data_IF_393072134819
#
_entry.id   IF_393072134819
#
_cell.length_a   1.000
_cell.length_b   1.000
_cell.length_c   1.000
_cell.angle_alpha   90.00
_cell.angle_beta   90.00
_cell.angle_gamma   90.00
#
_symmetry.space_group_name_H-M   'P 1'
#
loop_
_entity.id
_entity.type
_entity.pdbx_description
1 polymer ?
#
# COMPACT_ATOMS: atom_id res chain seq x y z
N UNK A 1 -21.71 -22.97 28.90
CA UNK A 1 -21.41 -24.53 28.38
C UNK A 1 -22.13 -24.95 27.77
N UNK A 2 -23.48 -25.74 28.65
CA UNK A 2 -24.36 -26.31 27.70
C UNK A 2 -24.57 -25.98 26.33
N UNK A 3 -25.15 -24.56 25.93
CA UNK A 3 -25.34 -23.71 24.71
C UNK A 3 -24.63 -24.17 24.09
N UNK A 4 -22.79 -23.49 24.46
CA UNK A 4 -21.94 -23.54 23.19
C UNK A 4 -22.18 -24.86 22.50
N UNK A 5 -21.81 -25.83 23.68
CA UNK A 5 -21.41 -27.11 23.67
C UNK A 5 -22.92 -28.04 22.03
N UNK A 6 -24.19 -27.46 22.47
CA UNK A 6 -24.60 -27.38 21.48
C UNK A 6 -24.94 -26.78 19.83
N UNK A 7 -24.26 -25.30 20.10
CA UNK A 7 -23.88 -24.99 19.00
C UNK A 7 -22.93 -25.10 18.12
N UNK A 8 -21.67 -25.84 18.84
CA UNK A 8 -20.73 -26.25 18.42
C UNK A 8 -21.19 -28.07 17.69
N UNK A 9 -22.37 -28.52 18.37
CA UNK A 9 -22.86 -29.52 17.90
C UNK A 9 -23.42 -29.72 16.73
N UNK A 10 -24.37 -28.49 16.38
CA UNK A 10 -25.65 -27.89 15.85
C UNK A 10 -24.17 -27.26 14.38
N UNK A 11 -23.06 -27.29 14.46
CA UNK A 11 -22.18 -26.45 13.31
C UNK A 11 -21.11 -27.79 12.71
N UNK A 12 -21.18 -28.98 14.01
CA UNK A 12 -20.69 -30.29 13.48
C UNK A 12 -21.30 -30.91 12.81
N UNK A 13 -22.54 -31.52 12.98
CA UNK A 13 -23.85 -31.93 12.59
C UNK A 13 -24.45 -31.42 11.36
N UNK A 14 -24.32 -30.08 11.03
CA UNK A 14 -25.60 -29.61 10.00
C UNK A 14 -26.69 -29.15 10.58
N UNK A 15 -26.95 -27.81 11.08
CA UNK A 15 -28.14 -27.38 11.98
C UNK A 15 -28.95 -27.77 11.43
N UNK A 16 -30.21 -28.40 12.00
CA UNK A 16 -31.40 -28.54 11.65
C UNK A 16 -32.20 -27.83 12.81
N UNK A 17 -31.53 -26.51 12.99
CA UNK A 17 -32.56 -25.43 13.70
C UNK A 17 -32.93 -24.41 12.88
N UNK A 18 -33.88 -23.91 11.92
CA UNK A 18 -34.51 -23.56 10.89
C UNK A 18 -34.09 -22.66 9.85
N UNK A 19 -34.80 -22.81 8.87
CA UNK A 19 -34.57 -22.82 7.42
C UNK A 19 -34.11 -23.87 6.56
N UNK A 20 -35.19 -24.81 6.04
CA UNK A 20 -34.96 -25.39 5.12
C UNK A 20 -34.67 -24.94 3.99
N UNK A 21 -33.87 -24.55 3.09
CA UNK A 21 -33.14 -23.99 2.32
C UNK A 21 -31.38 -25.08 2.11
N UNK A 22 -30.91 -25.22 3.26
CA UNK A 22 -28.80 -25.86 3.13
C UNK A 22 -29.67 -27.72 3.10
N UNK A 23 -30.50 -27.52 2.11
CA UNK A 23 -30.02 -29.04 2.01
C UNK A 23 -29.34 -29.59 0.82
N UNK A 24 -28.00 -30.04 1.51
CA UNK A 24 -26.87 -30.36 0.17
C UNK A 24 -26.52 -29.75 -0.81
N UNK A 25 -25.62 -28.46 -0.31
CA UNK A 25 -25.16 -27.63 -1.14
C UNK A 25 -23.87 -28.67 -1.38
N UNK A 26 -23.24 -28.47 -3.05
CA UNK A 26 -22.38 -29.37 -3.20
C UNK A 26 -21.28 -28.52 -3.14
N UNK A 27 -20.26 -28.71 -2.81
CA UNK A 27 -18.90 -27.59 -2.50
C UNK A 27 -18.59 -27.21 -3.64
N UNK A 28 -19.52 -27.60 -5.37
CA UNK A 28 -18.77 -26.09 -6.06
C UNK A 28 -19.68 -25.63 -6.67
N UNK A 29 -20.95 -25.34 -5.57
CA UNK A 29 -21.80 -24.14 -5.72
C UNK A 29 -21.08 -22.99 -5.79
N UNK A 30 -21.77 -21.77 -6.27
CA UNK A 30 -21.01 -20.62 -6.13
C UNK A 30 -21.34 -20.20 -4.75
N UNK A 31 -21.91 -20.44 -4.32
CA UNK A 31 -23.03 -19.84 -2.47
C UNK A 31 -21.62 -20.21 -1.63
N UNK A 32 -21.09 -21.33 -1.93
CA UNK A 32 -20.01 -21.79 -0.85
C UNK A 32 -18.82 -21.14 -0.50
N UNK A 33 -18.21 -20.13 0.33
CA UNK A 33 -16.96 -19.42 0.49
C UNK A 33 -16.22 -20.66 0.29
N UNK A 34 -15.21 -20.46 -1.11
CA UNK A 34 -13.90 -21.27 -1.57
C UNK A 34 -13.14 -20.93 -0.36
N UNK A 35 -13.01 -19.83 -0.21
CA UNK A 35 -11.26 -18.93 0.76
C UNK A 35 -11.96 -19.87 1.89
N UNK A 36 -13.08 -20.39 2.38
CA UNK A 36 -13.17 -20.80 3.69
C UNK A 36 -13.14 -22.71 4.16
N UNK A 37 -13.08 -23.10 2.49
CA UNK A 37 -12.69 -24.32 2.32
C UNK A 37 -11.32 -24.72 2.16
N UNK A 38 -10.81 -23.68 1.64
CA UNK A 38 -9.05 -24.13 1.27
C UNK A 38 -7.97 -23.61 2.89
N UNK A 39 -8.31 -22.58 3.80
CA UNK A 39 -7.94 -22.13 4.40
C UNK A 39 -8.66 -21.49 5.53
N UNK A 40 -8.40 -20.29 5.38
CA UNK A 40 -9.35 -19.39 6.49
C UNK A 40 -9.75 -17.82 5.67
N UNK A 41 -11.34 -17.87 6.18
CA UNK A 41 -12.04 -16.83 4.84
C UNK A 41 -10.95 -15.39 5.43
N UNK A 42 -10.82 -14.64 4.69
CA UNK A 42 -10.51 -12.96 5.33
C UNK A 42 -11.39 -12.50 5.98
N UNK A 43 -12.90 -12.72 5.30
CA UNK A 43 -14.34 -11.95 6.13
C UNK A 43 -14.11 -12.09 7.58
N UNK A 44 -13.57 -13.92 7.61
CA UNK A 44 -13.56 -14.55 9.35
C UNK A 44 -12.41 -13.80 10.53
N UNK A 45 -11.43 -13.91 9.83
CA UNK A 45 -9.77 -13.47 10.36
C UNK A 45 -10.27 -11.99 10.41
N UNK A 46 -10.93 -10.99 10.05
CA UNK A 46 -11.12 -9.69 10.34
C UNK A 46 -12.52 -9.21 10.98
N UNK A 47 -12.86 -10.02 11.71
CA UNK A 47 -13.94 -9.95 12.87
C UNK A 47 -14.03 -9.27 13.92
N UNK A 48 -14.42 -8.51 13.87
CA UNK A 48 -13.86 -7.25 15.25
C UNK A 48 -13.06 -6.56 15.44
N UNK A 49 -12.20 -6.08 13.85
CA UNK A 49 -11.32 -5.69 13.95
C UNK A 49 -11.50 -4.06 13.13
N UNK A 50 -10.83 -2.93 12.95
CA UNK A 50 -10.59 -2.29 12.17
C UNK A 50 -11.16 -2.21 10.80
N UNK A 51 -10.72 -3.41 10.09
CA UNK A 51 -10.90 -3.62 8.78
C UNK A 51 -12.27 -4.86 8.94
N UNK A 52 -12.90 -4.78 10.00
CA UNK A 52 -14.64 -5.75 9.71
C UNK A 52 -14.87 -5.62 8.09
N UNK A 53 -14.78 -6.65 7.68
CA UNK A 53 -15.61 -6.51 6.51
C UNK A 53 -16.98 -6.97 6.00
N UNK A 54 -17.73 -7.20 7.35
CA UNK A 54 -18.73 -7.74 7.99
C UNK A 54 -18.96 -9.42 7.69
N UNK A 55 -20.25 -9.84 8.18
CA UNK A 55 -20.33 -11.28 7.61
C UNK A 55 -20.42 -11.31 6.29
N UNK A 56 -19.26 -13.00 6.26
CA UNK A 56 -19.00 -13.24 4.95
C UNK A 56 -20.38 -13.28 3.58
N UNK A 57 -20.51 -12.73 2.83
CA UNK A 57 -21.84 -12.91 1.77
C UNK A 57 -22.08 -14.27 1.22
N UNK A 58 -20.70 -15.37 1.66
CA UNK A 58 -20.69 -16.96 1.30
C UNK A 58 -20.85 -17.25 2.29
N UNK A 59 -21.73 -19.00 2.12
CA UNK A 59 -21.83 -19.94 3.08
C UNK A 59 -20.47 -20.34 3.71
N UNK A 60 -20.15 -20.22 5.23
CA UNK A 60 -19.44 -20.89 5.43
C UNK A 60 -19.85 -22.59 6.24
N UNK A 61 -19.24 -23.62 5.55
CA UNK A 61 -20.00 -24.60 6.59
C UNK A 61 -18.45 -25.58 6.88
N UNK A 62 -18.95 -25.81 7.65
CA UNK A 62 -17.38 -26.90 9.03
C UNK A 62 -17.82 -28.18 7.83
N UNK A 63 -19.09 -29.10 7.31
CA UNK A 63 -19.09 -30.29 6.79
C UNK A 63 -18.30 -29.98 5.59
N UNK A 64 -18.40 -29.11 4.75
CA UNK A 64 -17.77 -29.65 3.01
C UNK A 64 -16.33 -28.99 3.51
N UNK A 65 -15.53 -28.07 4.56
CA UNK A 65 -14.65 -28.29 4.98
C UNK A 65 -13.95 -29.52 4.45
N UNK A 66 -14.43 -30.71 5.86
CA UNK A 66 -13.64 -31.61 6.19
C UNK A 66 -13.70 -32.23 4.54
N UNK A 67 -15.21 -32.15 4.06
CA UNK A 67 -14.69 -33.28 2.63
C UNK A 67 -13.86 -32.67 1.96
N UNK A 68 -13.40 -31.13 1.67
CA UNK A 68 -12.60 -30.52 1.08
C UNK A 68 -11.01 -30.84 1.80
N UNK A 69 -10.98 -31.01 2.76
CA UNK A 69 -9.59 -31.45 3.79
C UNK A 69 -8.88 -33.02 3.15
N UNK A 70 -10.80 -33.95 3.31
CA UNK A 70 -10.20 -35.56 2.76
C UNK A 70 -10.16 -35.46 2.05
N UNK A 71 -10.63 -35.01 0.27
CA UNK A 71 -10.35 -34.85 -0.85
C UNK A 71 -9.20 -34.97 -1.28
N UNK A 72 -8.81 -35.91 -2.64
CA UNK A 72 -7.62 -36.46 -2.87
C UNK A 72 -6.29 -35.37 -3.69
N UNK A 73 -5.72 -35.31 -3.70
CA UNK A 73 -5.17 -34.27 -4.44
C UNK A 73 -5.45 -33.99 -6.42
N UNK A 74 -5.92 -35.19 -6.61
CA UNK A 74 -6.42 -35.02 -8.12
C UNK A 74 -8.04 -34.16 -7.72
N UNK A 75 -8.99 -34.24 -6.88
CA UNK A 75 -9.76 -33.63 -6.68
C UNK A 75 -9.80 -32.13 -6.24
N UNK A 76 -9.17 -31.73 -5.16
CA UNK A 76 -8.56 -30.44 -5.21
C UNK A 76 -7.99 -29.70 -6.61
N UNK A 77 -7.31 -30.07 -7.24
CA UNK A 77 -6.93 -29.59 -8.50
C UNK A 77 -7.73 -29.94 -9.67
N UNK A 78 -9.11 -30.94 -9.66
CA UNK A 78 -10.24 -30.36 -10.47
C UNK A 78 -11.29 -29.37 -9.99
N UNK A 79 -11.00 -28.90 -8.59
CA UNK A 79 -12.26 -27.73 -8.60
C UNK A 79 -10.82 -26.68 -8.81
N UNK A 80 -9.82 -26.68 -8.14
CA UNK A 80 -9.07 -25.02 -8.39
C UNK A 80 -9.22 -24.51 -7.39
N UNK A 81 -10.13 -24.43 -5.92
CA UNK A 81 -10.31 -23.44 -5.22
C UNK A 81 -9.26 -22.84 -4.58
N UNK A 82 -7.81 -23.58 -4.69
CA UNK A 82 -6.37 -22.72 -4.44
C UNK A 82 -6.29 -21.37 -5.16
N UNK A 83 -6.61 -21.30 -6.67
CA UNK A 83 -6.15 -20.64 -7.49
C UNK A 83 -6.95 -19.24 -6.97
N UNK A 84 -8.32 -19.71 -6.57
CA UNK A 84 -9.29 -18.22 -6.16
C UNK A 84 -8.69 -18.21 -5.27
N UNK A 85 -8.46 -18.95 -4.09
CA UNK A 85 -8.11 -18.74 -2.93
C UNK A 85 -6.57 -17.56 -2.71
N UNK A 86 -6.02 -18.07 -3.83
CA UNK A 86 -5.00 -17.17 -4.13
C UNK A 86 -5.56 -15.82 -4.91
N UNK A 87 -6.51 -15.71 -5.39
CA UNK A 87 -6.60 -14.89 -6.24
C UNK A 87 -7.27 -13.48 -5.21
N UNK A 88 -8.09 -14.19 -4.07
CA UNK A 88 -8.94 -13.66 -3.13
C UNK A 88 -7.82 -12.72 -2.13
N UNK A 89 -7.17 -13.53 -1.40
CA UNK A 89 -5.88 -13.12 -1.38
C UNK A 89 -4.85 -12.04 -1.18
N UNK A 90 -4.63 -12.04 -2.59
CA UNK A 90 -3.97 -11.13 -3.58
C UNK A 90 -5.13 -10.09 -3.28
N UNK A 91 -5.63 -9.75 -3.96
CA UNK A 91 -6.66 -8.43 -3.78
C UNK A 91 -6.50 -7.96 -2.50
N UNK A 92 -6.74 -8.44 -1.43
CA UNK A 92 -6.63 -8.23 0.28
C UNK A 92 -5.03 -7.65 0.52
N UNK A 93 -4.25 -8.27 0.04
CA UNK A 93 -2.59 -7.90 -0.05
C UNK A 93 -2.57 -6.46 -0.21
N UNK A 94 -2.90 -6.50 -1.56
CA UNK A 94 -2.87 -5.50 -3.17
C UNK A 94 -3.52 -4.06 -2.01
N UNK A 95 -4.57 -4.39 -1.40
CA UNK A 95 -5.08 -3.04 -0.63
C UNK A 95 -4.53 -2.97 0.68
N UNK A 96 -3.97 -3.76 0.97
CA UNK A 96 -3.02 -3.45 2.46
C UNK A 96 -2.11 -2.67 2.36
N UNK A 97 -1.24 -3.01 1.22
CA UNK A 97 -0.02 -2.46 0.43
C UNK A 97 -0.44 -1.28 -0.01
N UNK A 98 -0.95 -1.07 -0.71
CA UNK A 98 -1.63 0.31 -1.16
C UNK A 98 -2.00 1.22 -0.06
N UNK A 99 -2.96 1.04 0.81
CA UNK A 99 -2.71 1.45 2.11
C UNK A 99 -1.21 2.18 3.04
N UNK A 100 -0.63 1.00 2.85
CA UNK A 100 0.72 0.68 3.62
C UNK A 100 1.75 2.44 2.59
N UNK A 101 1.59 2.16 1.57
CA UNK A 101 2.19 3.06 0.57
C UNK A 101 1.69 4.77 0.71
N UNK A 102 0.51 4.93 1.09
CA UNK A 102 -0.02 5.81 1.18
C UNK A 102 0.08 6.76 2.94
N UNK A 103 -0.01 5.54 3.72
CA UNK A 103 0.47 5.93 4.72
C UNK A 103 1.69 6.37 4.72
N UNK A 104 2.97 5.87 4.43
CA UNK A 104 3.84 5.98 4.49
C UNK A 104 4.49 7.06 3.64
N UNK A 105 3.75 7.49 2.31
CA UNK A 105 3.54 9.27 1.75
C UNK A 105 2.92 10.26 2.51
N UNK A 106 2.30 9.47 3.70
CA UNK A 106 1.83 10.44 4.78
C UNK A 106 3.04 10.72 5.80
N UNK A 107 3.90 10.17 5.83
CA UNK A 107 5.06 10.57 6.82
C UNK A 107 6.41 10.74 6.57
N UNK A 108 6.88 10.57 4.64
CA UNK A 108 7.47 10.94 4.21
C UNK A 108 7.68 12.20 4.40
N UNK A 109 8.49 12.80 3.70
CA UNK A 109 8.64 14.55 3.90
C UNK A 109 8.85 14.81 2.17
N UNK A 110 8.08 15.77 2.07
CA UNK A 110 7.87 15.94 0.52
C UNK A 110 9.34 16.35 0.25
N UNK A 111 9.42 15.97 -1.57
CA UNK A 111 10.51 16.30 -2.07
C UNK A 111 10.98 17.63 -1.71
N UNK A 112 9.78 18.53 -2.08
CA UNK A 112 10.05 20.19 -1.76
C UNK A 112 10.23 20.81 -0.30
N UNK A 113 10.16 20.05 0.97
CA UNK A 113 10.85 20.05 1.91
C UNK A 113 11.89 19.33 1.97
N UNK A 114 12.32 18.53 1.33
CA UNK A 114 14.04 18.61 1.81
C UNK A 114 14.97 19.38 0.46
N UNK A 115 14.21 19.55 -0.51
CA UNK A 115 14.56 21.08 -1.05
C UNK A 115 15.32 22.09 -0.53
N UNK A 116 13.65 22.30 0.33
CA UNK A 116 13.83 23.97 1.16
C UNK A 116 14.94 23.70 2.04
N UNK A 117 15.09 22.40 3.23
CA UNK A 117 16.17 21.80 3.92
C UNK A 117 17.43 21.96 3.42
N UNK A 118 17.81 21.59 2.09
CA UNK A 118 18.82 21.80 1.62
C UNK A 118 19.77 22.70 0.98
N UNK A 119 18.69 23.68 0.55
CA UNK A 119 19.03 25.20 0.22
C UNK A 119 19.31 26.07 1.05
N UNK A 120 18.57 25.64 2.76
CA UNK A 120 18.76 25.83 3.75
C UNK A 120 20.03 26.13 4.45
N UNK A 121 20.61 24.73 4.31
CA UNK A 121 21.91 24.29 4.65
C UNK A 121 22.91 24.99 3.58
N UNK A 122 22.80 24.63 2.26
CA UNK A 122 23.71 25.51 1.71
C UNK A 122 23.72 27.16 2.25
N UNK A 123 22.84 28.37 2.28
CA UNK A 123 22.54 28.96 2.44
C UNK A 123 23.74 29.33 4.40
N UNK A 124 23.76 28.77 4.82
CA UNK A 124 24.01 28.45 6.12
C UNK A 124 25.58 28.39 5.94
N UNK A 125 25.92 27.34 5.60
CA UNK A 125 27.11 27.31 4.86
C UNK A 125 27.87 28.39 4.11
N UNK A 126 27.08 29.12 2.99
CA UNK A 126 28.27 29.94 2.21
C UNK A 126 27.77 31.20 3.28
N UNK A 127 27.51 31.20 4.08
CA UNK A 127 26.86 32.70 4.87
C UNK A 127 28.19 32.66 5.86
N UNK A 128 28.26 31.24 6.88
CA UNK A 128 29.25 31.26 7.24
C UNK A 128 30.52 30.92 6.65
N UNK A 129 31.34 30.94 5.51
CA UNK A 129 32.38 31.26 5.03
C UNK A 129 32.37 32.36 4.70
N UNK A 130 31.30 33.63 3.96
CA UNK A 130 31.57 34.74 4.21
C UNK A 130 31.36 35.29 5.82
N UNK A 131 31.69 35.24 6.27
CA UNK A 131 31.82 35.26 7.90
C UNK A 131 33.14 35.34 8.28
N UNK A 132 33.14 34.45 7.92
CA UNK A 132 34.98 33.64 8.36
C UNK A 132 35.74 33.88 7.25
N UNK A 133 35.59 34.72 5.87
CA UNK A 133 36.82 35.37 5.04
C UNK A 133 36.81 36.70 5.64
N UNK A 134 35.12 37.36 6.02
CA UNK A 134 35.60 38.56 6.10
C UNK A 134 36.15 38.80 7.53
N UNK A 135 35.87 37.92 8.58
CA UNK A 135 36.52 38.36 10.25
C UNK A 135 38.02 38.51 9.93
N UNK A 136 38.57 37.22 8.72
CA UNK A 136 39.68 37.57 8.29
C UNK A 136 40.42 38.98 7.71
N UNK A 137 39.49 39.33 6.86
CA UNK A 137 39.94 40.58 6.07
C UNK A 137 39.47 41.86 6.95
N UNK A 138 38.56 41.78 8.11
CA UNK A 138 39.02 42.67 9.13
C UNK A 138 39.93 42.57 9.99
N UNK A 139 40.68 41.37 9.86
CA UNK A 139 41.99 41.03 10.87
C UNK A 139 43.11 41.94 10.35
N UNK A 140 43.13 41.99 8.77
CA UNK A 140 44.31 42.86 7.90
C UNK A 140 44.37 43.65 8.28
N UNK A 141 42.47 44.30 8.02
CA UNK A 141 42.55 45.94 7.26
C UNK A 141 43.29 46.52 9.04
N UNK A 142 42.58 46.22 9.98
CA UNK A 142 42.62 46.57 11.24
C UNK A 142 44.30 46.70 11.28
N UNK A 143 45.30 45.59 10.93
CA UNK A 143 46.64 45.62 10.98
C UNK A 143 47.54 46.85 10.45
N UNK A 144 46.78 46.98 9.37
CA UNK A 144 47.59 48.03 8.40
C UNK A 144 46.80 49.48 8.50
N UNK A 145 45.68 49.45 9.57
CA UNK A 145 45.41 51.06 10.13
C UNK A 145 44.06 51.60 9.27
N UNK A 146 43.52 50.49 8.35
CA UNK A 146 42.33 51.02 7.64
C UNK A 146 41.41 51.34 8.17
N UNK A 147 41.02 52.09 9.42
CA UNK A 147 39.88 51.61 10.47
C UNK A 147 38.66 51.66 9.14
N UNK A 148 38.57 52.93 8.84
CA UNK A 148 37.36 53.51 8.19
C UNK A 148 36.42 51.94 6.86
N UNK A 149 37.99 51.29 6.42
CA UNK A 149 37.37 50.18 5.32
C UNK A 149 36.94 48.82 6.43
N UNK A 150 38.01 48.44 7.62
CA UNK A 150 37.41 48.10 8.51
C UNK A 150 36.14 47.95 9.19
N UNK A 151 35.54 48.88 9.45
CA UNK A 151 34.41 49.09 10.26
C UNK A 151 33.32 48.85 8.96
N UNK A 152 33.40 49.15 7.47
CA UNK A 152 32.21 48.88 6.58
C UNK A 152 32.13 47.11 6.12
N UNK A 153 33.52 46.76 6.42
CA UNK A 153 33.09 45.08 6.54
C UNK A 153 32.93 44.58 7.86
N UNK A 154 32.91 44.71 8.49
CA UNK A 154 31.98 44.67 10.08
C UNK A 154 31.30 44.75 9.86
N UNK A 155 30.32 45.72 9.45
CA UNK A 155 29.13 46.14 8.90
C UNK A 155 28.43 45.07 8.47
N UNK A 156 29.25 44.51 6.69
CA UNK A 156 28.41 43.14 6.05
C UNK A 156 28.45 42.04 6.85
N UNK A 157 29.41 41.58 7.51
CA UNK A 157 29.56 40.51 8.64
C UNK A 157 28.57 40.68 9.30
N UNK A 158 28.13 41.39 10.14
CA UNK A 158 26.99 41.57 10.96
C UNK A 158 25.85 41.69 10.62
N UNK A 159 25.34 42.38 9.24
CA UNK A 159 24.01 42.00 8.02
C UNK A 159 24.12 40.30 8.20
N UNK A 160 25.39 39.66 7.37
CA UNK A 160 25.40 38.04 7.06
C UNK A 160 25.24 37.62 8.06
N UNK A 161 26.08 37.55 9.34
CA UNK A 161 25.24 36.90 10.47
C UNK A 161 23.83 37.24 10.87
N UNK A 162 22.87 38.22 11.16
CA UNK A 162 22.08 38.02 11.15
C UNK A 162 20.62 37.30 9.72
N UNK A 163 21.71 37.02 8.74
CA UNK A 163 20.74 36.27 7.37
C UNK A 163 21.37 34.81 8.03
N UNK A 164 22.32 34.51 8.62
CA UNK A 164 22.53 33.62 9.06
C UNK A 164 21.84 33.20 9.93
N UNK A 165 21.45 33.29 10.98
CA UNK A 165 20.21 33.09 12.17
C UNK A 165 18.98 33.03 11.54
N UNK A 166 18.50 34.26 10.32
CA UNK A 166 17.21 33.97 10.43
C UNK A 166 17.33 32.44 9.28
N UNK A 167 17.77 31.96 8.13
CA UNK A 167 17.94 30.80 7.75
C UNK A 167 17.98 29.62 8.93
N UNK A 168 18.72 29.99 9.89
CA UNK A 168 18.89 28.84 11.21
C UNK A 168 17.70 29.03 11.77
N UNK A 169 16.65 29.84 12.35
CA UNK A 169 15.68 29.73 12.43
C UNK A 169 14.36 29.36 11.25
N UNK A 170 14.82 29.72 10.03
CA UNK A 170 13.75 28.67 9.17
C UNK A 170 14.10 28.00 9.05
N UNK A 171 14.91 26.96 9.16
CA UNK A 171 15.66 25.35 9.18
C UNK A 171 14.83 24.59 10.31
N UNK A 172 15.28 25.42 11.58
CA UNK A 172 14.66 25.09 12.74
C UNK A 172 12.87 24.81 12.37
N UNK A 173 12.35 26.00 12.21
CA UNK A 173 11.00 26.36 12.11
C UNK A 173 10.56 24.86 11.00
N UNK A 174 11.23 24.85 9.96
CA UNK A 174 11.09 23.69 8.83
C UNK A 174 11.17 22.35 9.74
N UNK A 175 11.79 21.68 10.18
CA UNK A 175 12.30 21.33 11.14
C UNK A 175 10.88 20.97 12.60
N UNK A 176 10.78 21.74 12.91
CA UNK A 176 9.36 21.68 13.76
C UNK A 176 8.35 21.84 13.23
N UNK A 177 7.82 22.45 12.55
CA UNK A 177 6.67 21.86 11.47
C UNK A 177 6.55 21.08 11.02
N UNK A 178 7.76 19.87 10.37
CA UNK A 178 7.86 18.98 10.45
C UNK A 178 8.21 17.86 11.58
N UNK A 179 8.05 17.93 12.62
CA UNK A 179 7.98 17.44 13.74
C UNK A 179 8.14 18.57 15.30
N UNK A 180 7.15 18.64 16.01
CA UNK A 180 6.77 17.57 16.80
C UNK A 180 5.24 17.32 16.97
N UNK A 181 4.78 17.42 15.72
CA UNK A 181 3.29 17.34 15.55
C UNK A 181 2.65 16.15 15.11
N UNK A 182 3.35 14.99 15.95
CA UNK A 182 2.91 13.63 15.81
C UNK A 182 3.31 12.69 14.59
N UNK A 183 3.73 13.35 13.06
CA UNK A 183 4.25 12.67 12.28
C UNK A 183 5.20 11.81 12.11
N UNK A 184 6.47 12.72 12.64
CA UNK A 184 7.74 12.42 12.85
C UNK A 184 8.19 11.16 13.91
N UNK A 185 7.27 10.87 14.30
CA UNK A 185 6.95 10.03 15.61
C UNK A 185 7.08 8.74 15.40
N UNK A 186 5.88 9.05 14.44
CA UNK A 186 5.23 7.41 13.87
C UNK A 186 5.73 7.04 12.91
N UNK A 187 5.64 5.26 13.21
CA UNK A 187 6.71 4.81 11.62
C UNK A 187 4.59 3.65 11.19
N UNK A 188 4.63 3.37 10.06
CA UNK A 188 3.90 2.77 9.83
C UNK A 188 4.33 1.24 9.67
N UNK A 189 3.42 0.01 10.03
CA UNK A 189 3.73 -1.29 10.37
C UNK A 189 3.47 -1.80 8.63
N UNK A 190 4.60 -2.10 8.19
CA UNK A 190 4.71 -3.09 6.89
C UNK A 190 3.88 -4.37 7.22
N UNK A 191 3.48 -4.75 7.44
CA UNK A 191 2.63 -6.09 7.80
C UNK A 191 0.86 -5.73 7.49
N UNK A 192 0.45 -4.72 8.49
CA UNK A 192 -0.59 -4.49 8.60
C UNK A 192 -1.26 -3.03 8.69
N UNK A 193 -0.26 -2.01 8.39
CA UNK A 193 -0.60 -0.80 7.68
C UNK A 193 -1.02 0.50 9.13
N UNK A 194 -0.73 -0.16 10.22
CA UNK A 194 -1.39 0.75 11.30
C UNK A 194 0.17 1.41 11.81
N UNK A 195 -0.36 2.67 12.31
CA UNK A 195 0.97 3.40 13.28
C UNK A 195 1.17 3.26 14.31
N UNK A 196 2.58 3.07 14.55
CA UNK A 196 3.13 2.69 15.50
C UNK A 196 4.18 4.00 15.81
N UNK A 197 4.27 4.61 17.54
CA UNK A 197 5.04 5.16 17.86
C UNK A 197 6.65 4.35 17.83
N UNK A 198 7.59 5.09 17.56
CA UNK A 198 8.65 4.80 17.90
C UNK A 198 9.50 4.82 19.11
N UNK A 199 8.71 5.71 19.91
CA UNK A 199 8.56 5.55 21.32
C UNK A 199 8.03 4.44 22.27
N UNK A 200 7.43 3.87 21.33
CA UNK A 200 6.79 3.31 22.62
C UNK A 200 7.29 1.93 22.96
N UNK A 201 7.01 1.43 24.15
CA UNK A 201 7.72 0.67 25.12
C UNK A 201 7.23 -0.96 24.45
N UNK A 202 8.17 -1.93 24.33
CA UNK A 202 8.11 -3.52 23.89
C UNK A 202 7.00 -4.16 24.44
N UNK A 203 6.20 -3.85 25.26
CA UNK A 203 5.52 -4.55 25.93
C UNK A 203 3.97 -3.81 24.59
N UNK A 204 4.02 -2.39 24.24
CA UNK A 204 2.64 -2.08 23.65
C UNK A 204 3.13 -2.66 22.23
N UNK A 205 4.57 -2.79 21.72
CA UNK A 205 4.82 -3.23 20.43
C UNK A 205 4.50 -4.69 20.12
N UNK A 206 4.55 -5.36 21.50
CA UNK A 206 4.02 -7.26 21.58
C UNK A 206 2.95 -7.06 21.45
N UNK A 207 2.04 -6.68 21.98
CA UNK A 207 0.17 -5.94 21.71
C UNK A 207 -0.42 -6.10 20.55
N UNK A 208 0.92 -5.19 19.91
CA UNK A 208 0.22 -4.75 18.16
C UNK A 208 0.86 -6.19 17.22
N UNK A 209 1.82 -7.06 17.48
CA UNK A 209 2.77 -8.26 16.79
C UNK A 209 1.37 -9.33 17.27
N UNK A 210 0.94 -9.32 18.44
CA UNK A 210 0.01 -10.53 18.17
C UNK A 210 -1.22 -10.02 18.31
N UNK A 211 -1.46 -8.98 17.76
CA UNK A 211 -2.80 -8.50 17.37
C UNK A 211 -3.05 -9.56 16.23
N UNK A 212 -4.51 -9.44 16.46
CA UNK A 212 -5.14 -10.28 15.43
C UNK A 212 -5.30 -9.83 13.71
N UNK A 213 -5.34 -8.68 13.80
CA UNK A 213 -4.58 -7.62 12.44
C UNK A 213 -2.88 -7.83 12.09
N UNK A 214 -2.11 -7.81 12.47
CA UNK A 214 -0.87 -8.46 12.17
C UNK A 214 -1.01 -9.80 11.66
N UNK A 215 -0.94 -10.22 12.60
CA UNK A 215 -1.16 -12.09 12.68
C UNK A 215 -2.10 -12.39 11.61
N UNK A 216 -2.98 -11.94 11.26
CA UNK A 216 -3.67 -12.28 10.01
C UNK A 216 -3.08 -11.79 8.73
N UNK A 217 -2.53 -10.80 8.59
CA UNK A 217 -1.63 -10.10 7.54
C UNK A 217 -0.56 -11.29 7.08
N UNK A 218 0.24 -11.37 8.54
CA UNK A 218 1.14 -12.04 8.63
C UNK A 218 1.18 -13.28 7.56
N UNK A 219 0.12 -14.23 8.47
CA UNK A 219 -0.34 -15.49 7.99
C UNK A 219 -0.68 -15.44 6.31
N UNK A 220 -1.47 -14.56 6.01
CA UNK A 220 -2.31 -14.33 4.87
C UNK A 220 -1.15 -14.28 3.84
N UNK A 221 0.37 -13.47 4.53
CA UNK A 221 1.00 -13.13 3.18
C UNK A 221 2.10 -14.42 2.91
N UNK A 222 2.07 -15.01 4.40
CA UNK A 222 3.09 -16.67 4.53
C UNK A 222 1.80 -17.67 3.34
N UNK A 223 0.83 -17.57 3.62
CA UNK A 223 -0.05 -18.68 3.03
C UNK A 223 0.15 -18.21 1.45
N UNK A 224 -0.20 -16.84 1.25
CA UNK A 224 -0.28 -16.67 -0.33
C UNK A 224 1.17 -16.77 -0.85
N UNK A 225 2.20 -16.50 -0.28
CA UNK A 225 3.86 -16.91 -0.94
C UNK A 225 3.99 -18.70 -1.78
N UNK A 226 3.22 -19.47 -0.23
CA UNK A 226 3.25 -20.89 -0.64
C UNK A 226 2.70 -21.20 -1.82
N UNK A 227 1.65 -20.94 -1.56
CA UNK A 227 0.43 -21.08 -2.75
C UNK A 227 1.04 -20.61 -3.94
N UNK A 228 1.83 -19.29 -4.19
CA UNK A 228 2.07 -18.73 -5.16
C UNK A 228 3.54 -19.70 -5.78
N UNK A 229 3.63 -20.21 -4.79
CA UNK A 229 5.16 -21.57 -5.40
C UNK A 229 4.71 -22.62 -5.30
N UNK A 230 3.62 -23.00 -5.32
CA UNK A 230 3.13 -24.45 -5.25
C UNK A 230 2.52 -24.58 -6.89
N UNK A 231 1.91 -23.63 -6.90
CA UNK A 231 1.19 -22.91 -8.22
C UNK A 231 2.11 -22.54 -9.22
N UNK A 232 3.40 -22.09 -9.18
CA UNK A 232 4.12 -21.77 -10.13
C UNK A 232 4.67 -22.67 -10.80
N UNK A 233 3.76 -23.36 -11.79
CA UNK A 233 4.28 -24.35 -12.60
C UNK A 233 2.76 -25.03 -13.11
N UNK A 234 1.56 -24.91 -12.17
CA UNK A 234 0.52 -26.00 -12.52
C UNK A 234 0.14 -24.62 -13.36
N UNK A 235 -0.91 -24.43 -14.58
CA UNK A 235 -1.74 -23.32 -15.51
C UNK A 235 -2.49 -23.38 -14.88
N UNK A 236 -3.37 -22.10 -14.50
CA UNK A 236 -4.72 -21.90 -13.78
C UNK A 236 -5.46 -22.71 -14.75
N UNK A 237 -6.93 -23.11 -13.99
CA UNK A 237 -7.70 -23.97 -15.25
C UNK A 237 -8.81 -23.24 -15.82
N UNK A 238 -8.56 -23.43 -17.39
CA UNK A 238 -9.49 -22.69 -17.86
C UNK A 238 -10.90 -22.64 -17.60
N UNK A 239 -11.13 -21.61 -17.27
CA UNK A 239 -13.10 -21.21 -16.75
C UNK A 239 -13.41 -21.03 -18.30
N UNK A 240 -14.10 -21.98 -18.61
CA UNK A 240 -15.26 -21.34 -19.84
C UNK A 240 -16.03 -20.48 -19.00
N UNK A 241 -16.50 -19.68 -19.54
CA UNK A 241 -17.20 -19.09 -18.96
C UNK A 241 -18.63 -19.07 -20.29
N UNK A 242 -19.03 -20.24 -19.77
CA UNK A 242 -20.22 -20.01 -20.54
C UNK A 242 -21.34 -18.92 -19.95
N UNK A 243 -21.41 -17.66 -21.19
CA UNK A 243 -21.81 -16.68 -21.71
C UNK A 243 -23.01 -17.26 -22.99
N UNK A 244 -23.38 -18.48 -22.95
CA UNK A 244 -24.49 -18.63 -24.07
C UNK A 244 -25.76 -18.99 -23.31
N UNK A 245 -26.62 -18.18 -23.54
CA UNK A 245 -28.16 -18.09 -24.48
C UNK A 245 -28.87 -17.35 -24.23
N UNK A 246 -29.54 -16.27 -25.18
CA UNK A 246 -30.55 -15.27 -25.10
C UNK A 246 -30.43 -14.33 -26.14
N UNK A 247 -30.50 -14.95 -27.66
CA UNK A 247 -30.48 -13.92 -28.38
C UNK A 247 -31.70 -13.23 -29.00
N UNK A 248 -31.42 -12.10 -29.49
CA UNK A 248 -32.70 -11.96 -30.51
C UNK A 248 -32.16 -10.90 -31.84
N UNK A 249 -31.47 -11.79 -32.57
CA UNK A 249 -30.44 -10.63 -33.98
C UNK A 249 -31.60 -9.90 -35.02
N UNK A 250 -31.32 -9.06 -35.63
CA UNK A 250 -31.99 -8.53 -37.05
C UNK A 250 -31.49 -7.32 -37.10
N UNK A 251 -30.76 -6.80 -37.95
CA UNK A 251 -30.13 -5.94 -39.22
C UNK A 251 -28.90 -6.12 -40.07
N UNK A 252 -30.18 -6.76 -41.37
CA UNK A 252 -28.81 -6.96 -42.28
C UNK A 252 -27.73 -5.50 -43.03
N UNK A 253 -26.87 -5.79 -42.48
CA UNK A 253 -25.57 -4.84 -43.61
C UNK A 253 -25.39 -5.51 -44.85
N UNK A 254 -26.07 -4.85 -46.08
CA UNK A 254 -25.99 -5.35 -47.34
C UNK A 254 -24.60 -4.27 -48.10
N UNK A 255 -23.91 -4.88 -49.01
CA UNK A 255 -22.56 -4.53 -49.01
C UNK A 255 -22.49 -3.03 -49.72
N UNK A 256 -21.20 -3.10 -50.04
CA UNK A 256 -20.56 -1.54 -51.20
C UNK A 256 -19.28 -1.56 -50.76
N UNK A 257 -17.80 -2.06 -51.20
CA UNK A 257 -17.39 -2.02 -52.53
C UNK A 257 -16.48 -0.94 -52.17
N UNK A 258 -15.20 -1.43 -52.88
CA UNK A 258 -13.79 -0.32 -52.30
C UNK A 258 -13.60 0.69 -53.67
N UNK A 259 -13.26 1.51 -53.20
CA UNK A 259 -12.91 2.50 -54.14
C UNK A 259 -11.28 3.05 -54.22
N UNK A 260 -10.77 2.88 -55.18
CA UNK A 260 -9.38 3.40 -55.14
C UNK A 260 -8.95 4.64 -55.51
N UNK A 261 -7.98 5.42 -55.48
CA UNK A 261 -7.90 6.92 -56.43
C UNK A 261 -7.89 8.20 -55.37
N UNK A 262 -6.92 8.57 -55.11
CA UNK A 262 -5.82 9.40 -55.74
C UNK A 262 -5.50 10.78 -55.65
N UNK A 263 -4.21 10.96 -55.67
CA UNK A 263 -3.31 12.75 -55.68
C UNK A 263 -3.40 13.03 -54.22
N UNK A 264 -2.96 14.03 -54.05
CA UNK A 264 -1.21 14.61 -54.53
C UNK A 264 -0.70 15.98 -53.94
N UNK A 265 0.73 15.73 -53.94
CA UNK A 265 0.82 16.82 -52.93
C UNK A 265 1.79 17.20 -51.91
N UNK A 266 3.12 17.42 -51.76
CA UNK A 266 3.79 17.75 -52.41
C UNK A 266 4.29 19.39 -51.30
N UNK A 267 5.67 19.61 -51.02
CA UNK A 267 5.89 20.90 -50.37
C UNK A 267 6.23 20.50 -48.59
N UNK A 268 8.25 20.13 -48.84
CA UNK A 268 9.65 20.94 -48.38
C UNK A 268 9.88 20.87 -46.96
N UNK A 269 10.49 20.34 -46.96
CA UNK A 269 11.36 20.65 -45.74
C UNK A 269 11.89 21.84 -45.48
N UNK A 270 12.33 22.66 -44.32
CA UNK A 270 13.37 23.52 -43.78
C UNK A 270 13.06 23.12 -42.39
N UNK A 271 14.51 22.69 -41.90
CA UNK A 271 15.66 23.23 -41.82
C UNK A 271 16.04 24.87 -41.05
N UNK A 272 16.91 24.35 -39.88
CA UNK A 272 17.10 25.16 -39.26
C UNK A 272 17.97 24.59 -37.81
N UNK A 273 19.21 24.45 -37.58
CA UNK A 273 20.32 24.70 -36.46
C UNK A 273 20.73 26.07 -36.74
N UNK A 274 20.89 26.33 -34.87
CA UNK A 274 21.90 27.30 -34.54
C UNK A 274 21.77 26.55 -33.17
#
# INVERSE_FOLDING_TARGET
>A
MAAEQRKLLEQLMGGTGGGSRNAQLQITDPKVCRSYLVGTCPHDLFTNTKQDLGPCPKVHSEGLKTEYETASAAEKAKWGFEFDYMRDMQKYIDDCDRRIDSAQRRLEKTPDEIRQTNNLLKQISDLTKTINTGLLEVSVLGETGAVAQALNELHKIRTAKHQKETCERELKNLQDTSGPSGHQKLQVCDVCGAYLSRLDNDRRLADHFFGKMHMGYSDMRKTYKKLSEELKGRPPPVRHHDDDEGGWGGRSGGGRGPRYGGGGGGYRKRGGRW
#
